data_IF_874995468929
#
_entry.id   IF_874995468929
#
_cell.length_a   1.000
_cell.length_b   1.000
_cell.length_c   1.000
_cell.angle_alpha   90.00
_cell.angle_beta   90.00
_cell.angle_gamma   90.00
#
_symmetry.space_group_name_H-M   'P 1'
#
loop_
_entity.id
_entity.type
_entity.pdbx_description
1 polymer ?
#
# COMPACT_ATOMS: atom_id res chain seq x y z
N UNK A 1 17.16 12.33 3.81
CA UNK A 1 17.05 11.82 2.98
C UNK A 1 17.81 11.28 2.10
N UNK A 2 18.07 10.29 1.27
CA UNK A 2 18.84 9.74 0.61
C UNK A 2 18.19 10.02 -0.87
N UNK A 3 17.04 10.43 -0.92
CA UNK A 3 16.07 10.03 -2.56
C UNK A 3 15.12 11.26 -1.66
N UNK A 4 14.90 11.57 -1.20
CA UNK A 4 13.89 12.70 -0.66
C UNK A 4 14.60 14.15 -0.29
N UNK A 5 14.16 14.97 -0.37
CA UNK A 5 14.57 16.52 0.06
C UNK A 5 13.82 16.59 1.30
N UNK A 6 14.83 16.63 2.31
CA UNK A 6 14.01 16.54 4.05
C UNK A 6 14.00 18.32 4.29
N UNK A 7 14.84 18.71 3.23
CA UNK A 7 15.20 20.31 4.11
C UNK A 7 13.56 21.44 4.76
N UNK A 8 13.86 22.17 5.71
CA UNK A 8 12.54 22.91 5.68
C UNK A 8 12.28 24.16 4.58
N UNK A 9 13.69 24.10 3.77
CA UNK A 9 13.72 24.98 2.81
C UNK A 9 13.36 24.57 1.36
N UNK A 10 13.03 23.49 1.37
CA UNK A 10 12.70 22.85 0.20
C UNK A 10 11.47 23.69 -0.45
N UNK A 11 11.49 23.21 -2.04
CA UNK A 11 10.30 24.43 -2.31
C UNK A 11 9.10 23.32 -2.13
N UNK A 12 8.97 21.76 -1.93
CA UNK A 12 8.20 20.65 -1.72
C UNK A 12 8.61 19.81 -0.67
N UNK A 13 8.59 20.77 0.69
CA UNK A 13 8.85 20.28 2.22
C UNK A 13 8.49 18.88 2.19
N UNK A 14 8.92 17.65 2.96
CA UNK A 14 8.91 16.34 3.33
C UNK A 14 8.18 16.72 4.58
N UNK A 15 6.99 16.15 5.03
CA UNK A 15 6.50 15.48 6.37
C UNK A 15 6.56 14.16 6.96
N UNK A 16 7.32 13.52 7.67
CA UNK A 16 7.33 12.40 8.28
C UNK A 16 6.37 12.35 8.84
N UNK A 17 5.42 11.66 9.57
CA UNK A 17 4.24 11.94 10.33
C UNK A 17 4.21 10.18 11.29
N UNK A 18 3.97 10.27 12.17
CA UNK A 18 3.63 8.70 12.78
C UNK A 18 2.02 8.76 12.91
N UNK A 19 1.45 7.67 12.62
CA UNK A 19 -0.19 7.52 12.88
C UNK A 19 -0.38 7.22 14.24
N UNK A 20 0.05 7.04 15.23
CA UNK A 20 0.29 6.62 16.53
C UNK A 20 -0.08 7.81 17.03
N UNK A 21 -0.18 9.19 16.58
CA UNK A 21 -0.20 10.84 17.05
C UNK A 21 -1.98 10.65 17.00
N UNK A 22 -2.75 9.90 16.51
CA UNK A 22 -4.24 10.29 16.11
C UNK A 22 -5.17 8.64 16.53
N UNK A 23 -4.44 7.33 16.34
CA UNK A 23 -4.61 5.95 16.54
C UNK A 23 -4.27 5.61 18.33
N UNK A 24 -3.53 6.22 19.34
CA UNK A 24 -3.07 5.78 20.44
C UNK A 24 -3.97 6.71 21.56
N UNK A 25 -4.51 7.54 21.22
CA UNK A 25 -5.76 8.45 21.98
C UNK A 25 -6.97 7.81 21.67
N UNK A 26 -7.43 7.14 20.72
CA UNK A 26 -8.91 6.54 19.91
C UNK A 26 -9.05 5.52 21.42
N UNK A 27 -10.38 6.26 21.75
CA UNK A 27 -10.63 5.63 22.79
C UNK A 27 -11.76 3.99 22.24
N UNK A 28 -12.35 3.54 22.64
CA UNK A 28 -13.44 2.36 22.19
C UNK A 28 -14.66 2.90 20.97
N UNK A 29 -15.19 4.05 21.70
CA UNK A 29 -16.42 4.23 21.22
C UNK A 29 -16.02 5.07 19.54
N UNK A 30 -14.40 5.80 19.60
CA UNK A 30 -13.72 6.24 18.42
C UNK A 30 -13.69 4.93 17.71
N UNK A 31 -12.97 3.62 18.36
CA UNK A 31 -12.91 2.41 16.90
C UNK A 31 -14.40 2.27 16.39
N UNK A 32 -15.18 1.98 17.14
CA UNK A 32 -16.31 2.10 16.84
C UNK A 32 -17.20 2.64 15.49
N UNK A 33 -17.30 4.13 15.96
CA UNK A 33 -17.54 5.44 15.18
C UNK A 33 -16.85 5.00 13.98
N UNK A 34 -15.08 4.49 13.74
CA UNK A 34 -14.71 4.74 12.57
C UNK A 34 -14.97 3.39 11.80
N UNK A 35 -15.13 2.47 12.01
CA UNK A 35 -16.23 1.32 11.33
C UNK A 35 -17.36 0.73 11.43
N UNK A 36 -18.01 1.94 12.12
CA UNK A 36 -19.20 2.40 11.48
C UNK A 36 -19.53 3.17 10.16
N UNK A 37 -18.63 3.58 10.04
CA UNK A 37 -18.56 4.62 8.48
C UNK A 37 -17.96 3.11 7.52
N UNK A 38 -18.04 2.01 7.49
CA UNK A 38 -17.75 1.15 6.63
C UNK A 38 -18.90 -0.33 6.69
N UNK A 39 -18.98 -0.73 5.40
CA UNK A 39 -19.90 -1.71 5.51
C UNK A 39 -18.76 -3.21 5.64
N UNK A 40 -19.41 -4.39 6.35
CA UNK A 40 -18.54 -5.15 6.30
C UNK A 40 -18.15 -5.89 4.97
N UNK A 41 -19.24 -6.11 4.12
CA UNK A 41 -19.46 -6.42 2.61
C UNK A 41 -18.65 -6.02 1.69
N UNK A 42 -18.00 -4.28 1.70
CA UNK A 42 -17.61 -3.89 1.13
C UNK A 42 -15.87 -4.36 1.55
N UNK A 43 -15.66 -4.24 2.46
CA UNK A 43 -14.43 -4.66 3.10
C UNK A 43 -14.13 -6.15 2.58
N UNK A 44 -14.95 -7.03 2.67
CA UNK A 44 -14.67 -8.17 2.09
C UNK A 44 -14.79 -8.33 0.86
N UNK A 45 -14.82 -7.40 0.40
CA UNK A 45 -14.65 -7.36 -1.46
C UNK A 45 -13.20 -6.86 -1.71
N UNK A 46 -12.49 -7.22 -0.74
CA UNK A 46 -11.06 -7.17 -1.05
C UNK A 46 -10.16 -8.46 -1.55
N UNK A 47 -9.87 -8.57 -2.87
CA UNK A 47 -9.68 -10.09 -3.65
C UNK A 47 -8.65 -10.69 -2.38
N UNK A 48 -7.88 -10.91 -1.54
CA UNK A 48 -7.36 -11.31 -0.84
C UNK A 48 -7.94 -11.88 0.02
N UNK A 49 -9.38 -11.32 0.81
CA UNK A 49 -10.48 -11.84 1.50
C UNK A 49 -11.30 -13.05 1.13
N UNK A 50 -11.96 -12.50 -0.32
CA UNK A 50 -12.64 -13.14 -0.96
C UNK A 50 -12.17 -14.91 -1.39
N UNK A 51 -10.37 -14.73 -1.73
CA UNK A 51 -9.69 -15.90 -1.89
C UNK A 51 -9.98 -16.53 -1.01
N UNK A 52 -9.68 -16.27 0.32
CA UNK A 52 -9.58 -17.06 1.44
C UNK A 52 -10.68 -17.37 2.17
N UNK A 53 -11.95 -16.89 2.09
CA UNK A 53 -13.81 -17.31 2.23
C UNK A 53 -14.40 -17.73 1.08
N UNK A 54 -13.79 -17.32 -0.24
CA UNK A 54 -14.57 -17.50 -0.97
C UNK A 54 -14.39 -18.78 -2.40
N UNK A 55 -13.03 -18.88 -2.21
CA UNK A 55 -12.16 -20.01 -2.98
C UNK A 55 -12.67 -21.14 -3.38
N UNK A 56 -13.02 -21.67 -4.32
CA UNK A 56 -12.66 -23.18 -4.80
C UNK A 56 -11.76 -23.97 -4.87
N UNK A 57 -10.47 -23.27 -4.73
CA UNK A 57 -9.31 -24.02 -4.66
C UNK A 57 -9.07 -24.18 -3.38
N UNK A 58 -8.93 -25.11 -2.56
CA UNK A 58 -8.81 -25.14 -0.74
C UNK A 58 -7.19 -24.89 -0.69
N UNK A 59 -6.22 -24.68 -1.86
CA UNK A 59 -5.11 -23.86 -1.28
C UNK A 59 -5.30 -22.19 -0.66
N UNK A 60 -5.96 -21.81 -1.87
CA UNK A 60 -6.44 -19.77 -1.57
C UNK A 60 -7.29 -19.70 0.12
N UNK A 61 -7.58 -20.91 0.47
CA UNK A 61 -8.82 -20.91 1.50
C UNK A 61 -7.91 -20.74 2.40
N UNK A 62 -8.66 -19.59 3.97
CA UNK A 62 -7.81 -19.71 5.06
C UNK A 62 -8.92 -18.65 5.69
N UNK A 63 -8.06 -18.34 6.71
CA UNK A 63 -9.40 -17.81 8.03
C UNK A 63 -8.72 -16.18 8.05
N UNK A 64 -9.71 -15.35 8.01
CA UNK A 64 -9.92 -13.94 7.92
C UNK A 64 -9.80 -14.05 9.48
N UNK A 65 -9.20 -12.59 10.01
CA UNK A 65 -9.00 -12.58 10.97
C UNK A 65 -9.98 -10.80 11.60
N UNK A 66 -10.65 -11.09 12.78
CA UNK A 66 -11.23 -9.84 12.91
C UNK A 66 -10.29 -8.12 12.73
N UNK A 67 -8.87 -8.28 13.61
CA UNK A 67 -8.38 -7.44 13.04
C UNK A 67 -7.76 -6.95 11.45
N UNK A 68 -7.21 -7.99 10.42
CA UNK A 68 -7.12 -7.65 9.39
C UNK A 68 -8.29 -7.09 8.70
N UNK A 69 -10.00 -7.25 9.39
CA UNK A 69 -10.58 -6.14 9.00
C UNK A 69 -10.58 -4.34 9.39
N UNK A 70 -9.82 -4.09 10.59
CA UNK A 70 -9.45 -2.74 11.08
C UNK A 70 -8.63 -1.96 10.16
N UNK A 71 -7.69 -3.14 9.37
CA UNK A 71 -7.11 -2.19 8.84
C UNK A 71 -6.90 -1.14 7.86
N UNK A 72 -7.69 -1.87 6.69
CA UNK A 72 -8.56 -0.79 5.72
C UNK A 72 -9.23 0.66 6.78
N UNK A 73 -10.14 0.66 7.04
CA UNK A 73 -10.57 1.39 8.24
C UNK A 73 -9.60 2.37 9.17
N UNK A 74 -8.52 1.67 9.35
CA UNK A 74 -7.08 2.76 9.91
C UNK A 74 -6.76 3.56 9.32
N UNK A 75 -6.05 2.69 7.87
CA UNK A 75 -5.68 4.01 6.93
C UNK A 75 -6.61 4.45 6.57
N UNK A 76 -7.90 4.78 6.10
CA UNK A 76 -8.82 5.66 6.01
C UNK A 76 -8.20 6.31 7.00
N UNK A 77 -8.85 6.38 8.03
CA UNK A 77 -8.49 7.61 9.15
C UNK A 77 -7.14 8.12 9.06
N UNK A 78 -5.68 7.64 8.68
CA UNK A 78 -4.90 8.05 8.29
C UNK A 78 -5.00 9.43 7.23
N UNK A 79 -5.77 8.87 5.99
CA UNK A 79 -6.00 9.73 4.95
C UNK A 79 -6.88 11.14 5.32
N UNK A 80 -8.02 10.72 6.53
CA UNK A 80 -8.51 11.81 7.49
C UNK A 80 -7.61 13.28 8.20
N UNK A 81 -7.28 12.24 8.93
CA UNK A 81 -6.25 13.20 9.72
C UNK A 81 -4.98 13.94 9.13
N UNK A 82 -4.65 13.25 7.98
CA UNK A 82 -3.08 14.33 7.01
C UNK A 82 -3.93 15.14 6.02
N UNK A 83 -5.22 15.31 6.14
CA UNK A 83 -6.60 15.80 5.12
C UNK A 83 -5.48 15.55 3.44
N UNK A 84 -5.42 14.37 3.08
CA UNK A 84 -4.89 14.67 2.05
C UNK A 84 -5.86 14.75 0.70
N UNK A 85 -4.83 15.18 -0.19
CA UNK A 85 -5.81 15.66 -1.69
C UNK A 85 -5.51 14.38 -2.63
N UNK A 86 -4.32 13.43 -2.47
CA UNK A 86 -3.99 12.38 -3.01
C UNK A 86 -3.08 11.12 -2.44
N UNK A 87 -3.68 10.35 -2.30
CA UNK A 87 -2.86 8.95 -1.84
C UNK A 87 -1.87 8.08 -2.74
N UNK A 88 -0.93 8.37 -2.80
CA UNK A 88 -0.19 7.26 -3.62
C UNK A 88 0.62 5.92 -3.15
N UNK A 89 0.11 4.78 -3.55
CA UNK A 89 0.48 3.45 -3.27
C UNK A 89 1.02 2.53 -4.29
N UNK A 90 0.99 1.69 -4.29
CA UNK A 90 0.95 0.45 -4.98
C UNK A 90 -0.17 -0.25 -5.32
N UNK A 91 -0.25 -0.85 -6.19
CA UNK A 91 -1.82 -1.14 -6.90
C UNK A 91 -2.39 -2.12 -5.73
N UNK A 92 -1.57 -2.69 -5.25
CA UNK A 92 -2.07 -3.82 -3.87
C UNK A 92 -2.64 -2.78 -2.57
N UNK A 93 -2.67 -1.29 -2.82
CA UNK A 93 -3.11 -0.86 -1.67
C UNK A 93 -4.19 -0.04 -2.29
N UNK A 94 -4.34 -0.04 -3.76
CA UNK A 94 -5.55 0.93 -4.13
C UNK A 94 -6.93 0.32 -3.16
N UNK A 95 -7.46 -0.59 -2.72
CA UNK A 95 -8.68 -1.20 -2.49
C UNK A 95 -9.03 -0.12 -1.07
N UNK A 96 -7.91 0.21 0.03
CA UNK A 96 -7.65 0.25 1.04
C UNK A 96 -7.59 2.04 1.09
N UNK A 97 -6.92 2.72 -0.09
CA UNK A 97 -6.53 4.01 0.09
C UNK A 97 -8.25 4.72 -0.71
N UNK A 98 -8.71 3.46 -1.27
CA UNK A 98 -10.45 4.18 -1.60
C UNK A 98 -11.21 3.73 -0.20
N UNK A 99 -11.40 3.42 0.48
CA UNK A 99 -11.65 3.57 1.50
C UNK A 99 -11.35 4.78 2.11
N UNK A 100 -10.54 5.08 2.33
CA UNK A 100 -9.60 6.58 2.68
C UNK A 100 -10.92 7.39 1.89
N UNK A 101 -10.56 7.34 0.64
CA UNK A 101 -11.64 8.43 -0.77
C UNK A 101 -12.87 8.34 0.21
N UNK A 102 -13.99 6.85 0.60
CA UNK A 102 -15.17 7.03 1.54
C UNK A 102 -15.57 7.56 2.14
N UNK A 103 -14.28 7.17 3.14
CA UNK A 103 -14.14 8.25 4.65
C UNK A 103 -14.24 9.66 4.44
N UNK A 104 -13.53 9.89 3.59
CA UNK A 104 -13.06 11.61 3.67
C UNK A 104 -14.40 12.04 2.56
N UNK A 105 -15.12 11.59 1.81
CA UNK A 105 -16.68 12.04 1.21
C UNK A 105 -17.41 11.88 2.43
N UNK A 106 -17.59 11.40 3.38
CA UNK A 106 -18.88 11.36 4.33
C UNK A 106 -18.25 12.88 5.28
N UNK A 107 -17.70 13.22 5.24
CA UNK A 107 -17.05 14.86 5.49
C UNK A 107 -17.08 15.87 4.59
N UNK A 108 -17.91 15.85 3.26
CA UNK A 108 -17.63 16.50 2.33
C UNK A 108 -16.18 16.76 2.04
N UNK A 109 -15.18 16.17 1.67
CA UNK A 109 -13.59 16.33 0.99
C UNK A 109 -13.38 15.29 0.22
N UNK A 110 -12.93 15.72 -0.76
CA UNK A 110 -12.64 14.91 -2.01
C UNK A 110 -11.12 14.50 -1.61
N UNK A 111 -10.72 13.46 -2.25
CA UNK A 111 -9.31 12.87 -2.40
C UNK A 111 -9.61 11.49 -3.67
N UNK A 112 -8.25 11.66 -4.53
CA UNK A 112 -7.56 10.91 -5.50
C UNK A 112 -6.71 9.67 -5.19
N UNK A 113 -6.96 9.14 -5.89
CA UNK A 113 -6.00 8.27 -5.25
C UNK A 113 -5.25 7.42 -6.63
N UNK A 114 -3.32 7.27 -6.54
CA UNK A 114 -3.05 6.69 -7.63
C UNK A 114 -1.90 5.50 -7.07
N UNK A 115 -2.56 4.20 -8.20
CA UNK A 115 -1.93 3.31 -8.32
C UNK A 115 -0.76 3.01 -8.89
N UNK A 116 0.17 2.63 -8.44
CA UNK A 116 1.68 2.59 -8.94
C UNK A 116 1.97 0.79 -9.29
N UNK A 117 2.10 0.44 -10.19
CA UNK A 117 2.67 -0.39 -11.06
C UNK A 117 3.72 -1.40 -9.86
N UNK A 118 3.90 -2.55 -9.08
CA UNK A 118 4.58 -3.25 -8.54
C UNK A 118 5.48 -3.94 -9.36
N UNK A 119 6.54 -4.07 -9.34
CA UNK A 119 7.12 -4.74 -9.84
C UNK A 119 7.32 -6.47 -9.14
N UNK A 120 6.85 -7.09 -9.98
CA UNK A 120 6.38 -8.59 -9.75
C UNK A 120 7.50 -9.45 -10.68
N UNK A 121 6.90 -10.49 -10.12
CA UNK A 121 8.01 -11.51 -10.82
C UNK A 121 6.72 -11.97 -11.73
N UNK A 122 7.18 -12.01 -13.52
CA UNK A 122 6.10 -12.80 -14.21
C UNK A 122 5.57 -14.01 -14.30
N UNK A 123 6.38 -14.93 -13.64
CA UNK A 123 6.46 -16.84 -13.26
C UNK A 123 5.44 -17.09 -12.30
N UNK A 124 5.79 -16.57 -11.10
CA UNK A 124 5.11 -16.62 -9.94
C UNK A 124 4.34 -16.02 -9.43
N UNK A 125 3.97 -14.91 -10.24
CA UNK A 125 2.97 -13.22 -9.89
C UNK A 125 3.31 -12.94 -8.12
N UNK A 126 4.59 -13.18 -7.56
CA UNK A 126 5.12 -12.73 -6.47
C UNK A 126 5.69 -11.33 -6.29
N UNK A 127 5.04 -10.16 -6.05
CA UNK A 127 6.24 -8.85 -5.67
C UNK A 127 7.11 -9.42 -5.06
N UNK A 128 7.92 -7.87 -5.90
CA UNK A 128 9.57 -8.28 -4.98
C UNK A 128 9.73 -7.46 -3.87
N UNK A 129 9.97 -8.42 -2.66
CA UNK A 129 9.77 -7.33 -1.45
C UNK A 129 11.11 -8.45 -0.54
N UNK A 130 11.27 -7.48 0.74
CA UNK A 130 12.36 -7.65 1.54
C UNK A 130 11.97 -9.06 1.91
N UNK A 131 10.83 -9.08 2.32
CA UNK A 131 10.32 -10.76 3.23
C UNK A 131 10.44 -11.94 2.10
N UNK A 132 10.69 -11.61 0.89
CA UNK A 132 11.15 -12.53 0.07
C UNK A 132 12.27 -12.97 -0.28
N UNK A 133 13.31 -11.49 0.25
CA UNK A 133 14.60 -11.39 0.16
C UNK A 133 14.90 -10.94 -1.94
N UNK A 134 13.87 -10.61 -2.62
CA UNK A 134 13.87 -10.33 -3.84
C UNK A 134 13.99 -9.20 -4.26
N UNK A 135 13.71 -8.14 -3.17
CA UNK A 135 13.89 -6.53 -3.66
C UNK A 135 15.61 -6.13 -3.65
N UNK A 136 15.41 -5.22 -4.70
CA UNK A 136 17.05 -4.17 -4.62
C UNK A 136 16.51 -2.71 -3.24
N UNK A 137 17.36 -2.84 -2.78
CA UNK A 137 17.26 -2.08 -1.75
C UNK A 137 17.92 -0.46 -2.07
N UNK A 138 17.33 0.66 -1.69
CA UNK A 138 17.77 1.91 -2.65
C UNK A 138 19.25 2.38 -2.04
N UNK A 139 19.46 1.78 -0.80
CA UNK A 139 20.83 2.14 -0.30
C UNK A 139 22.25 1.12 -0.53
N UNK A 140 21.78 -0.06 -1.19
CA UNK A 140 22.37 -1.23 -1.43
C UNK A 140 23.58 -0.35 -2.10
N UNK A 141 25.03 -0.89 -2.35
CA UNK A 141 26.03 -0.33 -2.63
C UNK A 141 25.94 -0.63 -4.43
N UNK A 142 26.19 0.10 -5.56
CA UNK A 142 26.13 -0.25 -6.98
C UNK A 142 26.56 -1.31 -7.67
N UNK A 143 27.07 -1.99 -6.88
CA UNK A 143 27.84 -3.61 -7.38
C UNK A 143 26.84 -4.66 -6.70
N UNK A 144 25.75 -4.32 -5.67
CA UNK A 144 24.94 -5.12 -5.06
C UNK A 144 24.24 -5.43 -6.30
N UNK A 145 23.40 -3.74 -6.27
CA UNK A 145 22.41 -3.77 -6.99
C UNK A 145 22.52 -4.61 -7.90
N UNK A 146 23.49 -4.25 -8.95
CA UNK A 146 23.73 -4.57 -10.59
C UNK A 146 24.16 -6.28 -10.26
N UNK A 147 24.56 -7.38 -9.19
CA UNK A 147 24.54 -8.17 -8.86
C UNK A 147 23.03 -8.93 -9.07
N UNK A 148 22.32 -8.10 -8.28
CA UNK A 148 20.75 -8.73 -7.51
C UNK A 148 19.75 -8.22 -9.40
N UNK A 149 20.08 -7.71 -10.04
CA UNK A 149 19.66 -7.03 -11.20
C UNK A 149 19.73 -8.38 -12.51
N UNK A 150 21.20 -8.39 -12.50
CA UNK A 150 21.86 -9.34 -13.43
C UNK A 150 21.51 -11.01 -12.83
N UNK A 151 20.77 -11.34 -11.76
CA UNK A 151 20.04 -12.71 -11.19
C UNK A 151 18.61 -12.86 -11.52
N UNK A 152 18.21 -11.60 -12.18
CA UNK A 152 16.45 -11.45 -12.33
C UNK A 152 16.48 -12.49 -13.37
N UNK A 153 15.55 -13.64 -13.62
CA UNK A 153 15.12 -14.23 -14.61
C UNK A 153 14.66 -13.70 -15.93
N UNK A 154 15.09 -13.64 -17.50
CA UNK A 154 14.92 -13.13 -18.65
C UNK A 154 12.98 -12.57 -18.69
N UNK A 155 12.29 -13.14 -18.39
CA UNK A 155 10.85 -12.72 -18.29
C UNK A 155 10.68 -11.16 -17.50
N UNK A 156 11.53 -11.48 -16.34
CA UNK A 156 11.72 -9.83 -15.64
C UNK A 156 12.17 -8.73 -16.56
N UNK A 157 13.08 -8.85 -17.54
CA UNK A 157 13.44 -7.76 -17.88
C UNK A 157 12.94 -6.88 -18.47
N UNK A 158 11.64 -7.08 -19.16
CA UNK A 158 10.65 -5.86 -20.34
C UNK A 158 9.99 -4.91 -18.96
N UNK A 159 10.02 -6.26 -17.97
CA UNK A 159 8.87 -5.06 -16.76
C UNK A 159 10.52 -4.07 -15.78
N UNK A 160 11.55 -4.86 -15.82
CA UNK A 160 12.57 -4.13 -15.46
C UNK A 160 12.69 -2.62 -16.15
N UNK A 161 12.98 -2.78 -17.63
CA UNK A 161 12.84 -1.83 -18.54
C UNK A 161 11.90 -0.79 -18.18
N UNK A 162 10.83 -0.97 -18.66
CA UNK A 162 9.14 -0.28 -18.22
C UNK A 162 9.10 0.35 -17.14
N UNK A 163 9.79 -0.26 -15.79
CA UNK A 163 9.34 0.57 -14.66
C UNK A 163 10.76 1.19 -14.00
N UNK A 164 11.77 0.91 -14.08
CA UNK A 164 12.86 1.58 -13.70
C UNK A 164 13.95 2.29 -14.40
N UNK A 165 13.32 2.41 -15.58
CA UNK A 165 14.26 3.03 -16.87
C UNK A 165 13.66 4.04 -17.50
N UNK A 166 14.16 5.04 -18.34
CA UNK A 166 13.30 5.67 -18.80
C UNK A 166 13.68 6.05 -20.27
N UNK A 167 13.91 4.12 -21.02
CA UNK A 167 13.84 3.54 -22.11
C UNK A 167 12.64 3.96 -22.75
N UNK A 168 12.39 4.25 -24.52
CA UNK A 168 10.92 4.44 -24.80
C UNK A 168 10.76 3.42 -24.85
#
# INVERSE_FOLDING_TARGET
>A
GKILDMSPESVNPIRVVGNADWLDPMTFEDVLELMAAFDAQDILQRQSFRDRLFSDDPKKRGRVNMIELLYGPMQAKDALELGVDLEVGGRDQVFNMLLGRQLMAQYGLEKWVMGVKLLEDPVSGKKMSKSEGTSVELQSLPGVKYEVVMGWPDEMIPMGIELLTRAP
#
